data_IF_271612402334
#
_entry.id   IF_271612402334
#
_cell.length_a   1.000
_cell.length_b   1.000
_cell.length_c   1.000
_cell.angle_alpha   90.00
_cell.angle_beta   90.00
_cell.angle_gamma   90.00
#
_symmetry.space_group_name_H-M   'P 1'
#
loop_
_entity.id
_entity.type
_entity.pdbx_description
1 polymer ?
#
# COMPACT_ATOMS: atom_id res chain seq x y z
N UNK A 1 -3.04 -6.34 13.35
CA UNK A 1 -2.67 -5.00 13.21
C UNK A 1 -0.94 -4.88 13.85
N UNK A 2 -0.33 -4.12 13.49
CA UNK A 2 0.97 -3.89 14.10
C UNK A 2 1.30 -2.39 14.12
N UNK A 3 2.53 -2.04 15.07
CA UNK A 3 3.32 -0.43 14.63
C UNK A 3 4.25 -0.54 13.60
N UNK A 4 4.79 1.06 13.14
CA UNK A 4 5.40 0.95 12.36
C UNK A 4 7.03 -0.10 12.17
N UNK A 5 7.12 -0.58 10.74
CA UNK A 5 8.05 -1.82 11.33
C UNK A 5 9.93 -0.93 11.22
N UNK A 6 10.20 0.49 10.66
CA UNK A 6 10.83 0.61 10.63
C UNK A 6 11.26 1.85 12.38
N UNK A 7 10.55 1.69 12.70
CA UNK A 7 10.42 2.39 14.27
C UNK A 7 10.89 1.71 15.25
N UNK A 8 9.70 1.00 15.10
CA UNK A 8 9.60 -0.60 16.40
C UNK A 8 10.23 -1.81 16.07
N UNK A 9 10.67 -2.90 16.62
CA UNK A 9 10.98 -4.06 16.00
C UNK A 9 10.03 -5.35 16.22
N UNK A 10 8.51 -4.73 17.12
CA UNK A 10 7.14 -4.92 17.38
C UNK A 10 6.48 -6.14 16.37
N UNK A 11 6.71 -5.62 15.23
CA UNK A 11 6.06 -6.21 14.07
C UNK A 11 6.85 -7.78 13.72
N UNK A 12 8.10 -7.52 13.50
CA UNK A 12 9.13 -8.48 13.03
C UNK A 12 9.46 -9.47 14.04
N UNK A 13 8.48 -9.26 15.52
CA UNK A 13 8.65 -10.59 16.39
C UNK A 13 7.37 -10.76 16.35
N UNK A 14 6.14 -10.30 16.21
CA UNK A 14 5.08 -10.65 16.00
C UNK A 14 4.48 -11.42 14.91
N UNK A 15 5.25 -11.21 13.86
CA UNK A 15 5.46 -11.77 12.23
C UNK A 15 5.55 -13.24 11.97
N UNK A 16 6.63 -13.58 13.26
CA UNK A 16 7.18 -14.83 13.41
C UNK A 16 5.84 -16.24 13.82
N UNK A 17 5.07 -15.38 14.49
CA UNK A 17 4.07 -15.94 15.14
C UNK A 17 2.51 -16.64 14.13
N UNK A 18 2.58 -15.51 13.03
CA UNK A 18 1.50 -15.52 12.02
C UNK A 18 2.08 -16.39 10.62
N UNK A 19 0.62 -16.55 9.82
CA UNK A 19 1.11 -17.55 8.60
C UNK A 19 1.70 -16.34 7.47
N UNK A 20 1.86 -15.54 7.61
CA UNK A 20 2.03 -14.29 6.95
C UNK A 20 1.70 -13.02 7.49
N UNK A 21 2.51 -12.07 6.40
CA UNK A 21 2.23 -10.69 6.68
C UNK A 21 1.60 -9.72 5.39
N UNK A 22 0.85 -9.11 5.39
CA UNK A 22 0.69 -8.19 4.66
C UNK A 22 1.32 -6.99 5.04
N UNK A 23 1.90 -6.21 4.06
CA UNK A 23 2.61 -5.30 4.33
C UNK A 23 1.91 -3.82 3.72
N UNK A 24 1.81 -2.55 4.56
CA UNK A 24 0.72 -1.67 4.29
C UNK A 24 1.51 -0.77 4.43
N UNK A 25 1.50 0.33 2.84
CA UNK A 25 2.50 1.49 2.71
C UNK A 25 1.70 2.28 2.59
N UNK A 26 1.57 3.57 2.94
CA UNK A 26 1.15 4.59 3.09
C UNK A 26 1.80 5.62 1.75
N UNK A 27 0.84 6.17 0.80
CA UNK A 27 1.19 6.73 -0.57
C UNK A 27 1.90 8.45 -0.20
N UNK A 28 3.32 8.66 -0.67
CA UNK A 28 3.80 9.52 -0.38
C UNK A 28 4.08 9.86 0.87
N UNK A 29 3.88 8.67 1.77
CA UNK A 29 4.14 9.39 2.95
C UNK A 29 5.78 8.80 3.76
N UNK A 30 6.22 7.88 3.35
CA UNK A 30 8.01 7.33 2.98
C UNK A 30 8.59 6.99 1.90
N UNK A 31 10.01 7.52 1.81
CA UNK A 31 10.51 7.15 0.36
C UNK A 31 10.80 5.57 -0.18
N UNK A 32 10.79 5.29 -0.67
CA UNK A 32 10.73 4.05 -1.63
C UNK A 32 11.96 3.07 -0.93
N UNK A 33 13.14 4.06 -0.79
CA UNK A 33 14.41 3.12 0.10
C UNK A 33 14.02 2.52 1.13
N UNK A 34 13.18 3.60 2.18
CA UNK A 34 12.51 3.19 3.39
C UNK A 34 11.61 2.05 3.70
N UNK A 35 10.81 2.34 2.54
CA UNK A 35 9.89 1.08 2.29
C UNK A 35 10.60 -0.04 2.40
N UNK A 36 11.58 -0.59 1.22
CA UNK A 36 12.61 -1.82 1.09
C UNK A 36 13.03 -1.80 2.20
N UNK A 37 14.02 -1.19 2.79
CA UNK A 37 14.58 -1.66 4.23
C UNK A 37 13.76 -1.92 5.39
N UNK A 38 12.42 -1.43 5.32
CA UNK A 38 10.94 -1.90 6.11
C UNK A 38 10.70 -3.55 5.65
N UNK A 39 10.65 -4.01 4.15
CA UNK A 39 10.29 -5.07 4.16
C UNK A 39 11.77 -6.33 3.72
N UNK A 40 12.75 -5.71 4.03
CA UNK A 40 13.68 -6.56 4.19
C UNK A 40 13.96 -6.82 5.59
N UNK A 41 13.86 -5.99 6.46
CA UNK A 41 13.95 -6.48 7.93
C UNK A 41 12.41 -7.34 8.26
N UNK A 42 11.57 -6.68 7.80
CA UNK A 42 10.68 -8.17 8.07
C UNK A 42 11.09 -9.82 7.31
N UNK A 43 12.17 -9.57 6.16
CA UNK A 43 11.97 -10.85 5.56
C UNK A 43 13.22 -11.64 5.79
N UNK A 44 14.25 -10.27 6.63
CA UNK A 44 15.64 -11.15 7.45
C UNK A 44 14.82 -11.88 9.06
N UNK A 45 14.09 -11.22 9.58
CA UNK A 45 13.49 -11.36 10.62
C UNK A 45 12.38 -12.87 10.44
N UNK A 46 12.48 -13.40 9.15
CA UNK A 46 11.90 -14.64 9.11
C UNK A 46 10.75 -14.60 8.67
N UNK A 47 9.92 -13.30 9.25
CA UNK A 47 8.39 -13.46 8.11
C UNK A 47 8.23 -13.37 6.54
N UNK A 48 7.19 -13.88 6.68
CA UNK A 48 6.57 -14.21 4.95
C UNK A 48 5.91 -13.53 4.53
N UNK A 49 6.61 -11.96 3.84
CA UNK A 49 5.33 -11.30 3.10
C UNK A 49 4.70 -11.41 2.08
N UNK A 50 3.32 -12.20 2.42
CA UNK A 50 2.62 -12.14 1.07
C UNK A 50 1.88 -10.93 0.23
N UNK A 51 2.45 -9.81 0.32
CA UNK A 51 1.90 -8.64 -0.63
C UNK A 51 2.16 -7.35 0.14
N UNK A 52 1.99 -6.34 -0.46
CA UNK A 52 1.86 -5.50 0.34
C UNK A 52 0.34 -4.11 -0.72
N UNK A 53 -0.15 -3.76 0.08
CA UNK A 53 -1.65 -2.93 -0.30
C UNK A 53 -0.99 -1.26 0.21
N UNK A 54 -1.38 -0.58 -0.80
CA UNK A 54 -0.78 0.64 -0.75
C UNK A 54 -2.11 1.48 -0.76
N UNK A 55 -1.67 2.56 0.37
CA UNK A 55 -3.27 3.53 0.67
C UNK A 55 -2.91 4.88 0.88
N UNK A 56 -4.33 5.59 0.04
CA UNK A 56 -4.14 7.17 0.45
C UNK A 56 -3.87 7.36 -1.10
N UNK A 57 -3.50 6.71 -2.09
CA UNK A 57 -2.89 6.72 -3.13
C UNK A 57 -4.14 7.39 -4.18
N UNK A 58 -3.31 8.43 -4.39
CA UNK A 58 -3.84 9.72 -5.29
C UNK A 58 -3.81 9.58 -6.78
N UNK A 59 -4.29 9.09 -7.39
CA UNK A 59 -4.60 8.79 -8.78
C UNK A 59 -4.24 9.81 -9.79
N UNK A 60 -4.66 10.99 -9.58
CA UNK A 60 -4.64 12.31 -10.15
C UNK A 60 -3.08 12.88 -10.43
N UNK A 61 -2.97 12.61 -8.89
CA UNK A 61 -1.77 13.18 -9.33
C UNK A 61 -0.60 12.85 -9.41
N UNK A 62 0.15 10.70 -9.17
CA UNK A 62 0.52 10.10 -9.59
C UNK A 62 0.51 10.11 -11.03
N UNK A 63 0.00 10.46 -11.89
CA UNK A 63 -0.31 9.56 -13.27
C UNK A 63 -0.25 11.05 -13.96
N UNK A 64 -0.36 12.32 -13.61
CA UNK A 64 -0.41 13.35 -13.97
C UNK A 64 0.59 13.56 -15.27
N UNK A 65 0.28 14.05 -16.54
CA UNK A 65 0.68 14.13 -17.60
C UNK A 65 1.46 12.69 -19.14
N UNK A 66 -0.02 11.89 -17.97
CA UNK A 66 0.69 10.74 -18.91
C UNK A 66 -0.64 10.17 -19.37
N UNK A 67 -0.42 9.91 -20.92
CA UNK A 67 -2.24 9.25 -21.46
C UNK A 67 -2.39 7.88 -20.59
N UNK A 68 -1.32 7.15 -20.30
CA UNK A 68 -1.82 6.10 -20.21
C UNK A 68 -2.36 6.11 -18.76
N UNK A 69 -1.88 6.93 -17.92
CA UNK A 69 -2.69 7.00 -16.83
C UNK A 69 -3.83 7.94 -16.71
N UNK A 70 -3.97 8.60 -17.70
CA UNK A 70 -5.39 9.33 -18.01
C UNK A 70 -6.34 8.32 -18.43
N UNK A 71 -6.26 7.57 -19.20
CA UNK A 71 -7.20 6.06 -19.47
C UNK A 71 -7.01 5.81 -18.37
N UNK A 72 -6.24 4.83 -17.02
CA UNK A 72 -6.46 4.69 -16.13
C UNK A 72 -7.25 5.08 -15.28
N UNK A 73 -7.16 6.61 -15.01
CA UNK A 73 -7.95 7.05 -14.12
C UNK A 73 -9.76 7.38 -14.76
N UNK A 74 -9.58 7.85 -16.06
CA UNK A 74 -10.83 7.17 -16.13
C UNK A 74 -11.59 6.53 -16.37
N UNK A 75 -10.71 4.95 -16.24
CA UNK A 75 -11.69 3.57 -16.20
C UNK A 75 -12.22 3.24 -14.72
N UNK A 76 -11.33 3.96 -13.76
CA UNK A 76 -11.56 3.86 -12.55
C UNK A 76 -12.97 4.75 -12.39
N UNK A 77 -12.80 6.07 -12.25
CA UNK A 77 -13.88 6.84 -12.00
C UNK A 77 -15.30 5.96 -12.85
N UNK A 78 -15.22 5.70 -13.75
CA UNK A 78 -16.09 5.52 -14.66
C UNK A 78 -16.95 3.77 -13.58
N UNK A 79 -15.87 3.06 -13.43
CA UNK A 79 -16.07 2.17 -12.68
C UNK A 79 -16.82 2.26 -11.23
N UNK A 80 -16.30 2.91 -10.38
CA UNK A 80 -16.46 3.24 -8.93
C UNK A 80 -17.27 4.30 -8.71
N UNK A 81 -16.70 5.68 -9.63
CA UNK A 81 -17.71 6.74 -9.94
C UNK A 81 -19.43 6.51 -9.45
N UNK A 82 -19.73 5.94 -10.37
CA UNK A 82 -20.75 5.42 -10.96
C UNK A 82 -21.83 4.96 -9.73
N UNK A 83 -20.94 3.67 -8.97
CA UNK A 83 -21.56 3.44 -7.79
C UNK A 83 -21.86 4.13 -6.33
N UNK A 84 -20.77 4.87 -6.62
CA UNK A 84 -20.51 5.84 -5.46
C UNK A 84 -22.44 6.85 -6.15
N UNK A 85 -22.54 7.66 -6.79
CA UNK A 85 -23.67 8.25 -7.59
C UNK A 85 -25.26 7.55 -7.17
N UNK A 86 -25.07 6.27 -7.52
CA UNK A 86 -26.38 5.36 -7.31
C UNK A 86 -26.27 5.35 -5.93
N UNK A 87 -25.30 5.07 -5.09
CA UNK A 87 -25.63 5.08 -3.87
C UNK A 87 -25.94 6.27 -3.13
N UNK A 88 -25.26 7.00 -3.33
CA UNK A 88 -26.16 8.26 -3.08
C UNK A 88 -27.42 8.83 -3.07
N UNK A 89 -28.42 8.21 -3.70
CA UNK A 89 -29.57 8.61 -4.03
C UNK A 89 -30.28 7.74 -2.98
#
# INVERSE_FOLDING_TARGET
DAPPVSVVTDAAVIGRYVDGAIFVVRSDYAPADAVRGAVKKLQDAGVRVLGSVLTRYDMKKALKGSSYAYSYAYNYNYAYGKQDATAGK
#
